data_IF_027771579558
#
_entry.id   IF_027771579558
#
_cell.length_a   1.000
_cell.length_b   1.000
_cell.length_c   1.000
_cell.angle_alpha   90.00
_cell.angle_beta   90.00
_cell.angle_gamma   90.00
#
_symmetry.space_group_name_H-M   'P 1'
#
loop_
_entity.id
_entity.type
_entity.pdbx_description
1 polymer ?
#
# COMPACT_ATOMS: atom_id res chain seq x y z
N UNK A 1 -14.53 -3.78 -24.87
CA UNK A 1 -14.13 -3.95 -23.14
C UNK A 1 -14.65 -3.10 -22.76
N UNK A 2 -15.52 -2.64 -21.61
CA UNK A 2 -15.68 -1.57 -20.68
C UNK A 2 -13.89 -1.18 -20.39
N UNK A 3 -13.64 0.07 -20.56
CA UNK A 3 -12.21 0.59 -20.10
C UNK A 3 -11.82 0.52 -17.99
N UNK A 4 -13.25 0.61 -17.50
CA UNK A 4 -13.25 0.01 -16.50
C UNK A 4 -12.85 -1.59 -15.97
N UNK A 5 -13.80 -2.48 -16.89
CA UNK A 5 -12.93 -3.68 -16.46
C UNK A 5 -12.10 -3.81 -16.99
N UNK A 6 -11.29 -3.13 -18.00
CA UNK A 6 -9.58 -3.50 -18.52
C UNK A 6 -9.11 -3.09 -17.39
N UNK A 7 -9.03 -1.83 -17.04
CA UNK A 7 -8.54 -1.35 -15.79
C UNK A 7 -8.17 -2.34 -14.63
N UNK A 8 -9.69 -2.87 -13.79
CA UNK A 8 -9.61 -3.59 -12.71
C UNK A 8 -9.03 -5.00 -13.34
N UNK A 9 -8.81 -6.02 -14.09
CA UNK A 9 -8.56 -7.05 -14.49
C UNK A 9 -6.90 -6.80 -14.65
N UNK A 10 -6.11 -5.63 -15.41
CA UNK A 10 -4.90 -5.12 -15.33
C UNK A 10 -4.69 -4.95 -13.54
N UNK A 11 -5.78 -4.09 -12.61
CA UNK A 11 -4.91 -4.03 -11.30
C UNK A 11 -5.00 -5.73 -10.50
N UNK A 12 -5.78 -6.48 -10.88
CA UNK A 12 -5.78 -7.40 -10.25
C UNK A 12 -4.90 -8.37 -10.88
N UNK A 13 -3.99 -8.79 -11.82
CA UNK A 13 -2.94 -9.38 -12.49
C UNK A 13 -1.79 -9.00 -11.55
N UNK A 14 -1.65 -7.29 -11.60
CA UNK A 14 -1.10 -7.17 -11.06
C UNK A 14 -0.49 -7.37 -9.29
N UNK A 15 -1.93 -7.03 -8.71
CA UNK A 15 -1.52 -7.64 -7.33
C UNK A 15 -1.12 -9.51 -7.33
N UNK A 16 -1.93 -10.14 -8.12
CA UNK A 16 -1.74 -11.48 -8.07
C UNK A 16 -0.15 -11.50 -7.90
N UNK A 17 0.47 -11.01 -9.45
CA UNK A 17 1.86 -10.89 -9.70
C UNK A 17 3.10 -10.72 -8.89
N UNK A 18 2.55 -9.67 -8.31
CA UNK A 18 3.58 -9.14 -7.03
C UNK A 18 3.12 -10.02 -5.68
N UNK A 19 2.12 -10.94 -5.46
CA UNK A 19 1.63 -11.53 -4.32
C UNK A 19 2.82 -13.06 -4.81
N UNK A 20 2.74 -13.18 -5.62
CA UNK A 20 3.82 -14.43 -6.30
C UNK A 20 5.03 -14.22 -6.26
N UNK A 21 5.23 -13.12 -6.45
CA UNK A 21 6.81 -12.50 -6.35
C UNK A 21 7.31 -12.24 -4.86
N UNK A 22 6.25 -11.59 -4.13
CA UNK A 22 7.22 -11.49 -2.65
C UNK A 22 6.67 -12.39 -1.92
N UNK A 23 7.95 -13.18 -0.92
CA UNK A 23 7.23 -14.12 0.23
C UNK A 23 5.93 -13.44 1.04
N UNK A 24 6.55 -12.05 1.56
CA UNK A 24 5.77 -11.23 2.52
C UNK A 24 4.54 -11.29 2.59
N UNK A 25 4.07 -10.95 0.61
CA UNK A 25 2.82 -11.04 0.48
C UNK A 25 1.80 -12.21 0.14
N UNK A 26 2.11 -13.24 0.25
CA UNK A 26 1.88 -15.40 0.56
C UNK A 26 0.74 -14.80 1.26
N UNK A 27 0.56 -16.32 1.56
CA UNK A 27 -0.54 -16.92 2.51
C UNK A 27 -0.08 -17.18 4.02
N UNK A 28 1.29 -16.42 4.17
CA UNK A 28 1.92 -16.48 5.69
C UNK A 28 2.19 -18.05 5.82
N UNK A 29 3.67 -18.33 6.69
CA UNK A 29 3.99 -19.45 6.82
C UNK A 29 4.63 -19.55 7.93
N UNK A 30 4.97 -20.97 8.26
CA UNK A 30 5.85 -20.99 9.89
C UNK A 30 6.61 -19.83 9.74
N UNK A 31 6.72 -18.53 10.71
CA UNK A 31 7.51 -17.53 10.93
C UNK A 31 7.34 -16.01 10.07
N UNK A 32 6.42 -16.08 9.54
CA UNK A 32 6.12 -15.01 8.89
C UNK A 32 5.68 -14.11 10.04
N UNK A 33 5.29 -12.97 10.05
CA UNK A 33 4.82 -12.03 11.43
C UNK A 33 3.92 -11.04 10.32
N UNK A 34 2.74 -10.53 10.69
CA UNK A 34 1.86 -10.00 10.25
C UNK A 34 1.51 -8.63 11.62
N UNK A 35 1.64 -7.54 11.67
CA UNK A 35 1.33 -6.70 12.44
C UNK A 35 0.24 -5.63 11.66
N UNK A 36 -0.71 -5.28 12.79
CA UNK A 36 -2.13 -4.52 11.85
C UNK A 36 -2.04 -3.52 12.79
N UNK A 37 -2.29 -2.11 12.04
CA UNK A 37 -3.05 -1.24 12.67
C UNK A 37 -3.86 -0.30 11.96
N UNK A 38 -4.39 0.19 12.38
CA UNK A 38 -5.78 0.96 12.46
C UNK A 38 -5.44 2.60 12.26
N UNK A 39 -5.88 3.50 11.93
CA UNK A 39 -6.04 4.98 12.24
C UNK A 39 -7.67 5.72 11.59
N UNK A 40 -8.09 5.31 12.56
CA UNK A 40 -9.90 5.49 12.76
C UNK A 40 -10.01 6.79 11.47
N UNK A 41 -9.06 8.11 12.34
CA UNK A 41 -9.81 9.22 12.13
C UNK A 41 -9.06 9.23 10.75
N UNK A 42 -8.27 8.69 10.61
CA UNK A 42 -8.14 9.28 9.02
C UNK A 42 -8.66 8.00 7.64
N UNK A 43 -9.26 6.77 8.48
CA UNK A 43 -9.79 5.72 7.82
C UNK A 43 -8.96 5.00 7.47
N UNK A 44 -7.69 4.83 7.43
CA UNK A 44 -6.95 3.62 7.17
C UNK A 44 -6.63 3.16 7.88
N UNK A 45 -6.25 1.96 7.10
CA UNK A 45 -5.86 0.43 7.23
C UNK A 45 -4.27 0.04 6.93
N UNK A 46 -3.48 -0.19 7.82
CA UNK A 46 -1.80 -0.50 7.65
C UNK A 46 -1.61 -1.66 8.26
N UNK A 47 -1.51 -2.76 7.33
CA UNK A 47 -0.82 -4.04 7.56
C UNK A 47 0.76 -4.15 7.26
N UNK A 48 1.62 -4.19 7.68
CA UNK A 48 3.00 -4.88 7.85
C UNK A 48 2.85 -6.14 8.01
N UNK A 49 3.75 -6.54 6.95
CA UNK A 49 3.89 -7.75 6.59
C UNK A 49 5.62 -8.39 6.88
N UNK A 50 5.87 -9.57 7.31
CA UNK A 50 7.08 -10.28 7.30
C UNK A 50 7.31 -11.43 6.67
N UNK A 51 8.16 -12.15 5.94
CA UNK A 51 8.20 -12.99 5.72
C UNK A 51 9.63 -13.23 7.02
N UNK A 52 10.16 -14.62 6.25
CA UNK A 52 11.67 -15.13 6.25
C UNK A 52 12.81 -15.03 5.58
N UNK A 53 12.41 -14.38 4.42
CA UNK A 53 13.27 -14.47 3.52
C UNK A 53 12.39 -12.94 2.39
N UNK A 54 13.17 -12.57 1.90
CA UNK A 54 12.97 -11.09 1.26
C UNK A 54 12.59 -9.83 1.56
N UNK A 55 12.16 -9.14 0.73
CA UNK A 55 11.51 -7.86 1.73
C UNK A 55 10.53 -7.58 2.71
N UNK A 56 10.30 -6.62 3.75
CA UNK A 56 8.89 -6.87 4.54
C UNK A 56 8.12 -5.71 3.38
N UNK A 57 6.60 -6.15 3.80
CA UNK A 57 5.85 -5.22 2.86
C UNK A 57 5.01 -4.87 4.06
N UNK A 58 4.90 -3.06 3.71
CA UNK A 58 3.47 -2.20 3.82
C UNK A 58 2.44 -1.99 3.41
N UNK A 59 1.74 -2.42 3.44
CA UNK A 59 -0.05 -2.38 2.37
C UNK A 59 -0.80 -1.35 3.44
N UNK A 60 -1.03 -0.24 2.99
CA UNK A 60 -2.21 0.90 3.53
C UNK A 60 -3.03 0.92 2.43
N UNK A 61 -4.70 1.19 3.00
CA UNK A 61 -5.94 1.04 2.67
C UNK A 61 -6.79 1.42 3.18
N UNK A 62 -6.85 3.00 2.34
CA UNK A 62 -8.27 4.13 3.03
C UNK A 62 -9.58 3.74 2.62
N UNK A 63 -10.60 3.81 3.32
CA UNK A 63 -11.78 4.00 3.04
C UNK A 63 -12.72 4.92 3.04
N UNK A 64 -11.66 6.30 3.04
CA UNK A 64 -12.60 7.60 2.33
C UNK A 64 -13.09 7.71 0.84
N UNK A 65 -14.18 8.46 1.07
CA UNK A 65 -14.51 8.71 -0.33
C UNK A 65 -13.99 10.03 -1.02
N UNK A 66 -13.30 10.95 0.01
CA UNK A 66 -12.53 12.48 -0.19
C UNK A 66 -11.17 12.17 -0.11
N UNK A 67 -9.98 13.00 -1.10
CA UNK A 67 -9.05 13.17 -0.73
C UNK A 67 -8.81 14.00 0.61
N UNK A 68 -7.67 13.20 1.56
CA UNK A 68 -7.48 13.86 2.48
C UNK A 68 -6.09 13.67 3.24
N UNK A 69 -5.83 13.78 4.70
CA UNK A 69 -4.21 14.25 5.01
C UNK A 69 -4.33 13.10 5.88
N UNK A 70 -3.49 12.27 6.30
CA UNK A 70 -3.30 11.76 6.86
C UNK A 70 -2.21 11.56 7.86
N UNK A 71 -2.49 11.57 9.45
CA UNK A 71 -1.30 11.49 9.60
C UNK A 71 -1.77 9.62 10.77
N UNK A 72 0.29 9.10 10.68
CA UNK A 72 -0.28 7.66 10.80
C UNK A 72 1.13 7.78 11.04
N UNK A 73 1.37 6.53 12.02
CA UNK A 73 2.53 5.81 12.60
C UNK A 73 2.89 5.04 11.55
N UNK A 74 3.75 4.94 11.19
CA UNK A 74 4.37 3.61 10.32
C UNK A 74 5.61 3.34 11.02
N UNK A 75 6.13 1.83 10.63
CA UNK A 75 7.37 0.97 10.60
C UNK A 75 8.22 1.66 10.44
N UNK A 76 9.76 2.08 10.79
CA UNK A 76 11.21 3.01 10.53
C UNK A 76 11.37 1.78 9.42
N UNK A 77 11.87 2.84 8.37
CA UNK A 77 12.63 2.09 7.38
C UNK A 77 12.22 2.85 6.03
N UNK A 78 13.18 2.72 4.99
CA UNK A 78 12.87 3.52 3.54
C UNK A 78 11.84 2.50 3.04
N UNK A 79 11.39 2.95 2.35
CA UNK A 79 9.52 1.85 1.33
C UNK A 79 9.61 2.64 0.46
N UNK A 80 9.96 2.00 -0.81
CA UNK A 80 9.05 1.91 -2.29
C UNK A 80 8.46 1.53 -2.80
N UNK A 81 7.39 2.10 -3.02
CA UNK A 81 6.07 1.99 -3.60
C UNK A 81 6.19 1.02 -4.64
N UNK A 82 5.38 0.07 -4.74
CA UNK A 82 5.70 -0.98 -5.68
C UNK A 82 4.44 -1.32 -6.60
N UNK A 83 3.13 -0.52 -6.20
CA UNK A 83 1.81 -0.66 -6.87
C UNK A 83 0.44 -0.22 -5.72
N UNK A 84 0.18 0.90 -6.71
CA UNK A 84 -0.92 1.75 -6.34
C UNK A 84 -1.96 1.66 -7.22
N UNK A 85 -3.20 1.58 -6.28
CA UNK A 85 -4.50 1.12 -7.24
C UNK A 85 -4.97 2.40 -8.04
N UNK A 86 -4.17 3.58 -7.82
CA UNK A 86 -4.76 4.94 -8.69
C UNK A 86 -4.19 4.67 -10.09
N UNK A 87 -3.08 4.70 -10.48
CA UNK A 87 -2.14 4.31 -11.57
C UNK A 87 -3.19 3.36 -12.68
N UNK A 88 -4.20 2.78 -12.04
CA UNK A 88 -4.90 1.92 -13.04
C UNK A 88 -6.39 2.29 -13.13
N UNK A 89 -6.47 3.32 -12.82
CA UNK A 89 -8.15 4.08 -12.80
C UNK A 89 -8.43 4.52 -14.04
N UNK A 90 -9.22 4.18 -14.90
CA UNK A 90 -9.87 4.62 -16.42
C UNK A 90 -10.31 6.07 -15.77
N UNK A 91 -10.20 7.54 -15.75
CA UNK A 91 -10.41 8.55 -14.98
C UNK A 91 -8.82 9.42 -15.61
N UNK A 92 -9.62 11.43 -15.08
CA UNK A 92 -8.37 12.03 -14.99
C UNK A 92 -7.16 11.79 -14.09
N UNK A 93 -6.23 11.71 -14.77
CA UNK A 93 -4.97 11.58 -14.33
C UNK A 93 -4.69 12.53 -12.72
N UNK A 94 -5.24 13.45 -12.53
CA UNK A 94 -4.90 14.39 -11.66
C UNK A 94 -5.52 14.41 -10.15
N UNK A 95 -5.51 12.74 -9.54
CA UNK A 95 -5.08 12.17 -8.28
C UNK A 95 -3.81 11.75 -7.88
N UNK A 96 -4.06 12.20 -6.20
CA UNK A 96 -2.71 11.96 -5.65
C UNK A 96 -1.89 10.73 -5.73
N UNK A 97 -0.95 10.25 -6.64
CA UNK A 97 -0.19 9.24 -6.32
C UNK A 97 0.52 8.36 -5.31
N UNK A 98 0.43 7.41 -4.83
CA UNK A 98 1.48 6.64 -3.90
C UNK A 98 3.05 7.72 -4.19
N UNK A 99 3.31 8.18 -2.79
CA UNK A 99 4.64 8.72 -3.11
C UNK A 99 5.19 6.99 -3.31
N UNK A 100 6.31 7.85 -4.52
CA UNK A 100 7.30 6.56 -5.06
C UNK A 100 8.22 5.82 -4.14
N UNK A 101 8.79 6.66 -2.58
CA UNK A 101 9.48 6.63 -1.97
C UNK A 101 8.98 7.23 -0.25
N UNK A 102 8.96 6.47 0.75
CA UNK A 102 8.31 6.69 1.69
C UNK A 102 10.02 6.78 3.45
N UNK A 103 10.20 7.46 3.45
CA UNK A 103 11.60 7.14 4.67
C UNK A 103 10.71 7.96 5.85
N UNK A 104 11.03 6.49 7.12
CA UNK A 104 10.12 6.98 8.04
C UNK A 104 11.80 6.41 9.04
N UNK A 105 11.94 7.85 9.53
CA UNK A 105 13.13 7.51 10.24
C UNK A 105 13.14 7.41 11.73
N UNK A 106 12.02 8.04 12.20
CA UNK A 106 11.16 7.44 14.12
C UNK A 106 9.77 6.75 13.61
N UNK A 107 9.16 6.60 14.72
CA UNK A 107 7.85 6.31 15.29
C UNK A 107 6.98 7.53 15.53
N UNK A 108 7.24 8.19 14.99
CA UNK A 108 6.90 9.59 14.73
C UNK A 108 5.69 9.59 13.85
N UNK A 109 4.38 10.40 13.85
CA UNK A 109 3.50 10.65 12.88
C UNK A 109 3.76 10.70 11.38
N UNK A 110 3.63 10.08 10.34
CA UNK A 110 4.25 10.47 9.16
C UNK A 110 2.54 10.96 8.55
N UNK A 111 3.16 12.25 7.71
CA UNK A 111 2.00 12.82 6.88
C UNK A 111 1.55 12.75 5.34
N UNK A 112 0.87 11.84 5.31
CA UNK A 112 0.34 10.84 3.97
C UNK A 112 -1.09 11.74 3.63
N UNK A 113 -0.95 12.19 2.33
CA UNK A 113 -1.72 12.81 1.47
C UNK A 113 -2.51 11.58 0.59
N UNK A 114 -3.44 11.40 0.57
CA UNK A 114 -4.35 9.97 0.47
C UNK A 114 -5.35 10.50 -0.54
N UNK A 115 -5.25 9.84 -1.72
CA UNK A 115 -6.62 9.93 -3.16
C UNK A 115 -8.38 9.39 -2.22
N UNK A 116 -8.78 9.56 -2.85
CA UNK A 116 -10.10 8.31 -2.59
C UNK A 116 -9.79 6.89 -2.47
N UNK A 117 -10.34 6.49 -1.65
CA UNK A 117 -10.06 5.02 -1.56
C UNK A 117 -8.44 3.77 -2.07
N UNK A 118 -7.60 4.72 -1.84
CA UNK A 118 -6.00 4.30 -1.90
C UNK A 118 -5.95 2.60 -1.23
N UNK A 119 -5.44 2.36 -2.20
CA UNK A 119 -5.01 0.60 -1.97
C UNK A 119 -3.28 1.00 -2.67
N UNK A 120 -2.65 1.18 -1.17
CA UNK A 120 -0.69 1.01 -1.62
C UNK A 120 -0.63 -0.14 -1.02
N UNK A 121 0.74 -0.65 -1.71
CA UNK A 121 1.77 -1.87 -1.40
C UNK A 121 3.23 -1.06 -1.83
N UNK A 122 3.94 -0.97 -0.53
CA UNK A 122 5.62 -0.58 -0.41
C UNK A 122 6.30 -1.84 -0.09
N UNK A 123 7.48 -1.51 -0.44
CA UNK A 123 8.58 -2.77 -0.16
C UNK A 123 9.41 -1.92 0.84
N UNK A 124 10.08 -2.62 1.60
CA UNK A 124 11.38 -2.25 2.71
C UNK A 124 12.24 -2.06 1.48
N UNK A 125 13.20 -0.74 1.04
CA UNK A 125 14.17 -0.92 0.33
C UNK A 125 15.16 -0.99 1.60
N UNK A 126 16.57 -1.45 1.15
CA UNK A 126 17.50 -1.59 1.96
C UNK A 126 18.45 0.20 2.00
#
# INVERSE_FOLDING_TARGET
TNPQQLAHTRWCQALIDLRKSIPALGTGAKGHRIQVGSHAKSQLLMIHRRAKQGPEALVLLGFHHKASLALVKLPKGNWQSRLDSGTFTAGDQNELLAPSNLTVQNVEQVSLKLPPYPAWIFLKSD
#
